data_IF_335674338649
#
_entry.id   IF_335674338649
#
_cell.length_a   1.000
_cell.length_b   1.000
_cell.length_c   1.000
_cell.angle_alpha   90.00
_cell.angle_beta   90.00
_cell.angle_gamma   90.00
#
_symmetry.space_group_name_H-M   'P 1'
#
loop_
_entity.id
_entity.type
_entity.pdbx_description
1 polymer ?
#
# COMPACT_ATOMS: atom_id res chain seq x y z
N UNK A 1 -62.30 9.68 18.19
CA UNK A 1 -61.55 9.81 18.58
C UNK A 1 -60.94 9.38 16.91
N UNK A 2 -59.73 10.41 16.98
CA UNK A 2 -59.51 10.28 15.52
C UNK A 2 -58.53 9.15 15.49
N UNK A 3 -58.34 7.92 14.51
CA UNK A 3 -57.67 6.95 14.30
C UNK A 3 -56.11 7.73 13.85
N UNK A 4 -55.02 7.97 14.06
CA UNK A 4 -53.57 7.61 14.03
C UNK A 4 -53.64 6.61 13.11
N UNK A 5 -53.73 6.48 11.48
CA UNK A 5 -53.31 5.45 10.49
C UNK A 5 -51.72 5.51 10.37
N UNK A 6 -51.46 4.15 11.46
CA UNK A 6 -49.97 4.46 11.11
C UNK A 6 -49.67 3.69 10.12
N UNK A 7 -48.92 4.57 9.05
CA UNK A 7 -48.40 4.42 7.49
C UNK A 7 -47.03 3.52 8.19
N UNK A 8 -47.03 2.26 7.51
CA UNK A 8 -45.91 1.10 7.63
C UNK A 8 -45.50 1.37 6.19
N UNK A 9 -44.35 0.66 6.07
CA UNK A 9 -43.59 0.73 4.76
C UNK A 9 -44.20 -0.59 4.12
N UNK A 10 -44.27 -0.59 2.96
CA UNK A 10 -44.74 -1.10 1.95
C UNK A 10 -43.59 -2.48 1.39
N UNK A 11 -43.97 -3.91 1.13
CA UNK A 11 -43.18 -4.77 0.53
C UNK A 11 -42.36 -4.21 -0.40
N UNK A 12 -43.03 -3.72 -1.46
CA UNK A 12 -42.87 -2.99 -2.95
C UNK A 12 -41.52 -2.07 -2.37
N UNK A 13 -41.72 -1.10 -1.40
CA UNK A 13 -40.53 0.17 -1.65
C UNK A 13 -39.62 -0.68 -0.45
N UNK A 14 -39.89 -1.54 0.10
CA UNK A 14 -38.42 -2.62 0.62
C UNK A 14 -37.60 -3.05 -0.60
N UNK A 15 -38.81 -3.79 -1.85
CA UNK A 15 -37.57 -4.94 -2.67
C UNK A 15 -37.18 -3.53 -3.94
N UNK A 16 -37.39 -2.72 -3.98
CA UNK A 16 -36.52 -1.49 -4.43
C UNK A 16 -35.07 -0.92 -3.72
N UNK A 17 -35.64 -0.85 -2.46
CA UNK A 17 -34.32 -0.31 -1.54
C UNK A 17 -33.52 -1.35 -1.66
N UNK A 18 -34.10 -2.38 -1.41
CA UNK A 18 -32.90 -3.30 -1.53
C UNK A 18 -31.69 -3.74 -3.47
N UNK A 19 -33.05 -3.61 -3.96
CA UNK A 19 -32.60 -3.25 -5.23
C UNK A 19 -31.45 -2.28 -5.55
N UNK A 20 -31.68 -1.00 -4.94
CA UNK A 20 -30.96 -0.13 -5.17
C UNK A 20 -29.12 -0.46 -4.30
N UNK A 21 -29.64 -0.92 -3.31
CA UNK A 21 -28.20 -1.37 -2.79
C UNK A 21 -27.52 -2.33 -2.94
N UNK A 22 -27.91 -3.24 -3.44
CA UNK A 22 -27.62 -4.33 -4.43
C UNK A 22 -26.49 -3.88 -5.54
N UNK A 23 -27.13 -2.58 -6.81
CA UNK A 23 -26.85 -2.13 -7.70
C UNK A 23 -25.47 -0.83 -7.12
N UNK A 24 -25.42 -0.38 -5.84
CA UNK A 24 -24.76 0.33 -5.51
C UNK A 24 -23.41 0.03 -4.51
N UNK A 25 -23.79 -1.39 -3.92
CA UNK A 25 -22.77 -2.19 -2.98
C UNK A 25 -21.37 -3.34 -4.15
N UNK A 26 -22.62 -3.27 -5.30
CA UNK A 26 -21.43 -3.53 -6.51
C UNK A 26 -20.70 -2.91 -7.13
N UNK A 27 -20.64 -1.45 -7.12
CA UNK A 27 -19.53 -0.76 -7.51
C UNK A 27 -19.06 -0.49 -6.02
N UNK A 28 -19.10 0.22 -5.38
CA UNK A 28 -18.49 0.55 -4.25
C UNK A 28 -17.50 0.05 -3.55
N UNK A 29 -17.69 -1.90 -3.59
CA UNK A 29 -16.68 -2.60 -3.40
C UNK A 29 -15.61 -2.78 -3.77
N UNK A 30 -15.50 -2.58 -5.13
CA UNK A 30 -14.31 -3.00 -5.46
C UNK A 30 -13.38 -1.46 -5.75
N UNK A 31 -13.98 -0.43 -5.38
CA UNK A 31 -13.36 0.98 -5.41
C UNK A 31 -12.70 1.05 -3.88
N UNK A 32 -13.58 0.74 -3.08
CA UNK A 32 -13.23 0.92 -1.43
C UNK A 32 -12.09 0.15 -1.44
N UNK A 33 -12.10 -1.08 -2.38
CA UNK A 33 -10.94 -2.45 -1.60
C UNK A 33 -9.30 -1.20 -2.02
N UNK A 34 -9.19 -0.96 -3.81
CA UNK A 34 -8.47 -0.02 -4.27
C UNK A 34 -7.44 1.02 -3.56
N UNK A 35 -8.93 1.82 -3.38
CA UNK A 35 -8.74 3.13 -1.90
C UNK A 35 -7.84 2.54 -0.53
N UNK A 36 -8.34 1.04 -0.08
CA UNK A 36 -7.34 0.99 0.88
C UNK A 36 -5.71 0.27 0.46
N UNK A 37 -5.83 -0.45 -0.41
CA UNK A 37 -4.57 -1.05 -1.14
C UNK A 37 -3.43 0.11 -1.49
N UNK A 38 -4.31 1.46 -1.85
CA UNK A 38 -3.23 2.73 -2.18
C UNK A 38 -2.88 3.50 -0.94
N UNK A 39 -3.13 3.45 -0.43
CA UNK A 39 -3.07 3.89 1.18
C UNK A 39 -1.92 3.01 1.44
N UNK A 40 -1.97 1.48 1.87
CA UNK A 40 -1.03 0.89 1.72
C UNK A 40 0.38 1.17 1.26
N UNK A 41 0.12 1.08 -0.42
CA UNK A 41 1.60 1.18 -1.11
C UNK A 41 2.27 3.03 -0.10
N UNK A 42 1.20 3.70 -0.20
CA UNK A 42 1.49 5.05 0.10
C UNK A 42 2.84 5.09 1.83
N UNK A 43 1.87 4.01 2.41
CA UNK A 43 2.51 3.62 3.45
C UNK A 43 3.87 2.64 3.20
N UNK A 44 3.93 1.72 2.25
CA UNK A 44 5.31 1.43 1.45
C UNK A 44 6.25 2.13 1.16
N UNK A 45 5.75 3.08 0.25
CA UNK A 45 6.56 4.53 -0.26
C UNK A 45 7.38 5.13 0.96
N UNK A 46 6.62 5.58 1.81
CA UNK A 46 7.53 6.04 3.16
C UNK A 46 7.94 5.13 3.78
N UNK A 47 8.29 4.16 4.08
CA UNK A 47 8.98 2.87 4.67
C UNK A 47 10.09 3.11 4.15
N UNK A 48 10.21 3.09 2.53
CA UNK A 48 11.33 3.02 1.95
C UNK A 48 12.36 4.36 1.55
N UNK A 49 11.58 5.69 2.01
CA UNK A 49 12.14 6.57 2.31
C UNK A 49 13.09 6.63 3.44
N UNK A 50 11.96 5.97 4.98
CA UNK A 50 12.69 5.70 5.80
C UNK A 50 14.04 4.75 6.28
N UNK A 51 14.03 3.78 5.03
CA UNK A 51 15.03 2.56 5.14
C UNK A 51 16.25 3.68 4.06
N UNK A 52 15.92 4.17 3.06
CA UNK A 52 16.98 4.91 2.06
C UNK A 52 17.61 6.04 3.38
N UNK A 53 16.98 6.73 4.36
CA UNK A 53 17.16 7.56 5.46
C UNK A 53 18.27 7.09 5.97
N UNK A 54 18.10 5.63 6.76
CA UNK A 54 19.09 4.80 7.64
C UNK A 54 20.11 4.24 6.92
N UNK A 55 19.55 3.78 5.28
CA UNK A 55 21.41 3.75 4.75
C UNK A 55 22.26 4.75 4.59
N UNK A 56 21.77 6.00 4.24
CA UNK A 56 22.58 7.21 4.28
C UNK A 56 23.27 7.73 5.46
N UNK A 57 22.56 7.40 6.50
CA UNK A 57 23.10 7.86 8.38
C UNK A 57 23.72 6.80 7.98
N UNK A 58 24.35 5.02 7.83
CA UNK A 58 25.32 4.42 8.26
C UNK A 58 26.46 4.95 7.09
N UNK A 59 26.35 5.15 5.93
CA UNK A 59 27.48 6.01 4.91
C UNK A 59 27.58 7.07 5.61
N UNK A 60 27.17 7.79 6.06
CA UNK A 60 28.03 9.22 6.62
C UNK A 60 28.90 8.56 7.72
N UNK A 61 28.38 7.69 8.53
CA UNK A 61 29.45 7.34 9.50
C UNK A 61 30.48 6.34 9.18
N UNK A 62 30.09 5.60 8.34
CA UNK A 62 31.35 4.40 8.09
C UNK A 62 31.80 4.73 6.97
N UNK A 63 31.47 5.84 5.74
CA UNK A 63 31.99 6.51 4.66
C UNK A 63 31.54 5.04 3.53
N UNK A 64 31.01 3.95 4.01
CA UNK A 64 30.75 3.19 2.82
C UNK A 64 29.13 2.62 3.05
N UNK A 65 28.37 2.57 1.77
CA UNK A 65 27.31 1.65 2.09
C UNK A 65 27.36 0.36 2.98
N UNK A 66 25.96 0.44 3.49
CA UNK A 66 26.07 -1.62 4.47
C UNK A 66 26.07 -2.52 3.45
N UNK A 67 26.92 -3.29 3.95
CA UNK A 67 27.27 -4.96 2.98
C UNK A 67 26.56 -5.59 2.81
N UNK A 68 24.92 -5.70 3.62
CA UNK A 68 24.73 -6.65 3.27
C UNK A 68 22.91 -6.06 4.07
N UNK A 69 21.77 -6.90 3.00
CA UNK A 69 20.38 -6.54 3.57
C UNK A 69 20.27 -5.96 4.72
N UNK A 70 20.77 -7.39 5.97
CA UNK A 70 20.75 -6.81 7.47
C UNK A 70 21.03 -5.51 8.21
N UNK A 71 22.32 -5.53 7.30
CA UNK A 71 22.98 -3.94 8.11
C UNK A 71 22.09 -2.57 7.46
N UNK A 72 21.54 -2.71 6.10
CA UNK A 72 20.95 -1.82 6.12
C UNK A 72 19.21 -1.76 6.95
N UNK A 73 18.71 -2.71 6.92
CA UNK A 73 18.08 -2.80 8.08
C UNK A 73 17.90 -2.51 9.67
N UNK A 74 19.46 -2.61 9.97
CA UNK A 74 19.72 -2.22 11.60
C UNK A 74 19.27 -1.21 12.12
N UNK A 75 18.34 -1.51 13.17
CA UNK A 75 17.17 -0.82 13.60
C UNK A 75 16.45 -0.45 13.15
N UNK A 76 16.06 -0.30 11.81
CA UNK A 76 14.63 0.01 10.78
C UNK A 76 13.89 -0.98 10.70
N UNK A 77 12.44 -0.64 11.26
CA UNK A 77 11.24 -1.41 11.11
C UNK A 77 10.03 -0.44 10.16
N UNK A 78 9.75 -1.41 9.15
CA UNK A 78 8.51 -1.05 8.26
C UNK A 78 7.17 -0.70 9.69
N UNK A 79 6.65 0.07 9.35
CA UNK A 79 5.41 1.06 9.11
C UNK A 79 4.12 -0.04 8.80
N UNK A 80 4.47 -1.04 7.46
CA UNK A 80 3.57 -1.64 7.09
C UNK A 80 3.54 -3.30 7.85
N UNK A 81 1.96 -3.91 7.50
CA UNK A 81 2.31 -4.98 8.41
C UNK A 81 2.97 -5.85 8.00
N UNK A 82 3.26 -6.84 8.92
CA UNK A 82 3.99 -8.52 8.09
C UNK A 82 3.33 -9.25 7.05
N UNK A 83 3.97 -9.04 6.10
CA UNK A 83 3.01 -10.35 4.80
C UNK A 83 2.69 -9.23 3.78
N UNK A 84 1.97 -8.44 4.20
CA UNK A 84 1.77 -7.18 3.62
C UNK A 84 3.48 -6.74 2.04
N UNK A 85 4.44 -6.74 2.55
CA UNK A 85 5.33 -5.70 1.96
C UNK A 85 6.57 -7.14 2.36
N UNK A 86 7.29 -6.75 1.55
CA UNK A 86 8.68 -7.43 1.85
C UNK A 86 9.45 -6.84 1.39
N UNK A 87 10.85 -5.69 2.10
CA UNK A 87 11.28 -4.64 1.81
C UNK A 87 12.90 -5.42 1.55
N UNK A 88 13.45 -5.50 0.73
CA UNK A 88 15.15 -5.85 0.45
C UNK A 88 16.07 -4.56 -0.08
N UNK A 89 17.53 -4.28 0.25
CA UNK A 89 18.32 -3.43 -0.14
C UNK A 89 19.48 -4.35 -0.93
N UNK A 90 19.95 -4.33 -2.03
CA UNK A 90 20.54 -4.10 -2.97
C UNK A 90 21.71 -3.19 -2.78
N UNK A 91 23.50 -3.88 -2.50
CA UNK A 91 24.41 -2.35 -2.48
C UNK A 91 24.74 -2.93 -3.76
N UNK A 92 25.12 -1.68 -4.40
CA UNK A 92 25.80 -1.36 -5.93
C UNK A 92 26.93 -0.68 -6.12
N UNK A 93 27.57 -0.73 -6.91
CA UNK A 93 29.33 0.03 -7.08
C UNK A 93 29.44 1.23 -6.70
N UNK A 94 28.37 1.97 -6.88
CA UNK A 94 27.90 3.62 -6.68
C UNK A 94 27.26 4.06 -5.44
N UNK A 95 26.46 3.09 -4.86
CA UNK A 95 24.70 3.14 -4.71
C UNK A 95 24.09 2.33 -4.04
N UNK A 96 23.23 2.37 -3.88
CA UNK A 96 22.23 1.56 -3.75
C UNK A 96 20.51 1.25 -4.77
N UNK A 97 20.06 0.17 -4.24
CA UNK A 97 18.36 0.01 -4.93
C UNK A 97 17.78 -0.88 -3.75
N UNK A 98 16.91 -0.20 -3.34
CA UNK A 98 15.49 -0.38 -2.77
C UNK A 98 14.40 -0.97 -3.10
N UNK A 99 13.94 -2.25 -2.38
CA UNK A 99 12.61 -2.86 -2.96
C UNK A 99 11.63 -2.67 -1.81
N UNK A 100 10.57 -2.84 -2.29
CA UNK A 100 9.19 -3.48 -1.35
C UNK A 100 8.46 -4.01 -2.32
N UNK A 101 8.49 -5.56 -2.12
CA UNK A 101 7.56 -6.14 -3.42
C UNK A 101 6.14 -6.59 -2.40
N UNK A 102 5.15 -6.20 -3.02
CA UNK A 102 3.62 -6.51 -2.43
C UNK A 102 3.81 -7.94 -2.33
N UNK A 103 3.65 -8.45 -1.16
CA UNK A 103 3.27 -10.09 -0.30
C UNK A 103 1.20 -10.42 -1.03
N UNK A 104 1.18 -11.70 -0.78
CA UNK A 104 -0.15 -12.41 -0.69
C UNK A 104 -1.42 -11.87 -0.38
N UNK A 105 -0.86 -11.26 0.70
CA UNK A 105 -1.98 -10.51 2.04
C UNK A 105 -2.49 -9.31 1.16
N UNK A 106 -1.81 -8.55 0.35
CA UNK A 106 -2.66 -7.63 -0.71
C UNK A 106 -3.22 -8.13 -1.90
N UNK A 107 -3.70 -9.21 -2.09
CA UNK A 107 -4.32 -9.68 -3.03
C UNK A 107 -3.96 -9.98 -4.90
N UNK A 108 -4.52 -8.70 -5.11
CA UNK A 108 -4.99 -7.92 -6.82
C UNK A 108 -3.52 -7.31 -6.43
N UNK A 109 -2.71 -6.68 -5.59
CA UNK A 109 -1.51 -5.80 -5.75
C UNK A 109 -0.23 -7.02 -5.64
N UNK A 110 -0.81 -8.33 -5.31
CA UNK A 110 0.57 -9.31 -4.79
C UNK A 110 1.19 -9.04 -5.73
N UNK A 111 3.01 -9.21 -5.87
CA UNK A 111 3.58 -8.94 -7.04
C UNK A 111 3.56 -7.14 -7.28
N UNK A 112 3.03 -6.01 -7.02
CA UNK A 112 3.37 -4.92 -7.02
C UNK A 112 5.27 -4.60 -6.59
N UNK A 113 6.08 -3.78 -7.40
CA UNK A 113 7.10 -3.81 -6.75
C UNK A 113 7.43 -2.01 -6.81
N UNK A 114 7.67 -1.68 -5.47
CA UNK A 114 8.16 -0.07 -5.50
C UNK A 114 9.60 -0.46 -5.31
N UNK A 115 10.35 0.57 -6.12
CA UNK A 115 11.67 0.77 -5.71
C UNK A 115 12.18 1.96 -6.03
N UNK A 116 13.13 2.48 -5.05
CA UNK A 116 14.24 3.65 -4.70
C UNK A 116 15.26 3.30 -4.76
N UNK A 117 16.00 3.90 -5.50
CA UNK A 117 17.41 4.08 -5.47
C UNK A 117 18.64 5.30 -5.47
N UNK A 118 19.85 5.39 -4.97
CA UNK A 118 20.40 6.52 -3.95
C UNK A 118 20.47 7.67 -5.47
N UNK A 119 19.95 7.40 -6.60
CA UNK A 119 19.84 8.87 -6.90
C UNK A 119 18.46 9.70 -6.82
N UNK A 120 17.66 8.91 -5.93
CA UNK A 120 16.17 9.18 -5.67
C UNK A 120 15.14 9.30 -6.80
N UNK A 121 15.62 8.13 -8.07
CA UNK A 121 14.78 7.40 -8.72
C UNK A 121 13.81 6.86 -7.84
N UNK A 122 12.64 6.81 -8.39
CA UNK A 122 11.23 6.12 -7.81
C UNK A 122 10.75 5.47 -8.90
N UNK A 123 11.05 3.67 -8.93
CA UNK A 123 9.74 3.13 -9.86
C UNK A 123 8.84 1.87 -9.50
N UNK A 124 7.56 2.28 -9.86
CA UNK A 124 6.72 1.44 -9.84
C UNK A 124 6.17 0.25 -10.79
N UNK A 125 6.22 -1.11 -10.59
CA UNK A 125 6.36 -2.09 -11.28
C UNK A 125 4.96 -3.01 -10.98
N UNK A 126 4.39 -3.43 -11.92
CA UNK A 126 3.44 -4.60 -11.81
C UNK A 126 2.04 -4.01 -11.86
N UNK A 127 0.97 -4.76 -11.08
CA UNK A 127 -0.27 -4.46 -10.31
C UNK A 127 -0.46 -3.69 -9.48
N UNK A 128 -0.23 -2.46 -9.53
CA UNK A 128 -0.57 -1.66 -8.14
C UNK A 128 -1.66 -0.66 -7.68
N UNK A 129 -2.93 -1.78 -8.21
CA UNK A 129 -4.35 -0.69 -7.90
C UNK A 129 -4.11 0.41 -8.70
N UNK A 130 -3.73 0.43 -9.87
CA UNK A 130 -3.94 1.67 -10.87
C UNK A 130 -2.74 3.03 -10.15
N UNK A 131 -1.23 2.78 -9.36
CA UNK A 131 -0.32 3.65 -8.78
C UNK A 131 0.67 3.51 -9.96
N UNK A 132 0.69 3.91 -10.64
CA UNK A 132 1.56 4.29 -11.99
C UNK A 132 2.82 4.91 -11.37
N UNK A 133 2.80 6.18 -10.54
CA UNK A 133 4.15 7.06 -10.29
C UNK A 133 3.80 6.92 -8.69
N UNK A 134 5.17 7.53 -8.56
CA UNK A 134 5.21 7.90 -6.80
C UNK A 134 6.01 9.32 -6.83
N UNK A 135 5.13 10.64 -6.68
CA UNK A 135 5.77 11.80 -6.47
C UNK A 135 6.93 11.31 -5.41
#
# INVERSE_FOLDING_TARGET
MQQHKNRGFTLIELMIVVAIIAILAGIAMPLYSDYVLRSKLRTAQSDLMALSSTVENFRQRTLGYPASDAAAKKGWNAATKAGQFTYSYTATNSGYELKAVAGSALGKASGCTLKLDSDHSRTVSGNCAGVSDWP
#
